data_IF_126694024541
#
_entry.id   IF_126694024541
#
_cell.length_a   1.000
_cell.length_b   1.000
_cell.length_c   1.000
_cell.angle_alpha   90.00
_cell.angle_beta   90.00
_cell.angle_gamma   90.00
#
_symmetry.space_group_name_H-M   'P 1'
#
loop_
_entity.id
_entity.type
_entity.pdbx_description
1 polymer ?
#
# COMPACT_ATOMS: atom_id res chain seq x y z
N UNK A 1 -4.64 7.98 -17.84
CA UNK A 1 -4.78 7.14 -16.95
C UNK A 1 -3.44 6.40 -16.20
N UNK A 2 -3.86 6.51 -14.74
CA UNK A 2 -2.90 5.47 -14.05
C UNK A 2 -2.91 3.95 -14.57
N UNK A 3 -1.72 3.16 -14.22
CA UNK A 3 -1.57 1.37 -14.76
C UNK A 3 -1.85 0.96 -13.20
N UNK A 4 -2.72 0.10 -13.14
CA UNK A 4 -2.50 -0.60 -11.43
C UNK A 4 -2.94 -2.36 -11.72
N UNK A 5 -2.07 -3.00 -11.18
CA UNK A 5 -2.15 -4.56 -10.65
C UNK A 5 -3.42 -5.18 -10.26
N UNK A 6 -3.45 -5.58 -10.35
CA UNK A 6 -4.67 -6.73 -9.82
C UNK A 6 -4.53 -7.94 -9.99
N UNK A 7 -4.69 -9.12 -8.20
CA UNK A 7 -4.20 -10.03 -8.01
C UNK A 7 -5.64 -10.36 -7.71
N UNK A 8 -5.85 -12.14 -8.78
CA UNK A 8 -6.85 -12.92 -8.50
C UNK A 8 -7.06 -13.53 -7.06
N UNK A 9 -8.51 -13.37 -6.30
CA UNK A 9 -8.53 -14.02 -4.81
C UNK A 9 -8.65 -15.23 -5.02
N UNK A 10 -8.94 -16.04 -5.94
CA UNK A 10 -8.83 -17.62 -6.08
C UNK A 10 -8.16 -18.24 -6.83
N UNK A 11 -7.09 -17.91 -7.94
CA UNK A 11 -5.96 -18.16 -7.87
C UNK A 11 -4.78 -17.77 -7.70
N UNK A 12 -4.70 -16.41 -7.80
CA UNK A 12 -3.78 -15.30 -7.60
C UNK A 12 -3.00 -15.05 -8.97
N UNK A 13 -3.84 -15.20 -9.91
CA UNK A 13 -3.52 -14.49 -11.36
C UNK A 13 -3.26 -13.19 -11.17
N UNK A 14 -2.37 -12.37 -12.55
CA UNK A 14 -2.03 -11.40 -11.73
C UNK A 14 -2.19 -10.56 -13.08
N UNK A 15 -3.20 -9.59 -13.24
CA UNK A 15 -3.62 -8.50 -14.42
C UNK A 15 -3.27 -7.03 -14.35
N UNK A 16 -3.56 -6.22 -15.53
CA UNK A 16 -3.03 -4.97 -15.25
C UNK A 16 -3.68 -4.12 -16.58
N UNK A 17 -4.31 -3.15 -15.65
CA UNK A 17 -5.44 -2.10 -16.39
C UNK A 17 -4.96 -0.95 -16.14
N UNK A 18 -5.64 0.16 -17.33
CA UNK A 18 -5.44 1.31 -17.09
C UNK A 18 -6.95 1.43 -16.48
N UNK A 19 -6.88 2.22 -15.32
CA UNK A 19 -7.78 3.01 -14.74
C UNK A 19 -7.77 4.67 -14.13
N UNK A 20 -8.98 5.19 -13.95
CA UNK A 20 -9.38 6.06 -13.27
C UNK A 20 -7.98 5.93 -11.30
N UNK A 21 -8.29 7.07 -10.82
CA UNK A 21 -7.72 7.21 -9.16
C UNK A 21 -9.10 6.53 -8.43
N UNK A 22 -9.93 7.27 -9.09
CA UNK A 22 -11.67 7.08 -8.08
C UNK A 22 -11.80 5.60 -8.51
N UNK A 23 -11.89 4.55 -9.24
CA UNK A 23 -11.58 3.71 -9.99
C UNK A 23 -10.76 2.65 -9.47
N UNK A 24 -9.42 2.61 -8.87
CA UNK A 24 -8.89 1.88 -8.61
C UNK A 24 -8.97 0.59 -7.36
N UNK A 25 -9.70 1.28 -6.84
CA UNK A 25 -9.90 0.04 -5.59
C UNK A 25 -11.90 -0.89 -5.83
N UNK A 26 -12.36 -0.44 -6.76
CA UNK A 26 -13.34 -0.86 -7.15
C UNK A 26 -13.08 -2.77 -7.68
N UNK A 27 -14.15 -3.35 -7.36
CA UNK A 27 -13.93 -4.76 -7.77
C UNK A 27 -13.91 -4.77 -9.14
N UNK A 28 -12.72 -5.61 -9.64
CA UNK A 28 -12.83 -6.06 -11.11
C UNK A 28 -13.51 -7.37 -11.68
N UNK A 29 -14.28 -7.02 -12.65
CA UNK A 29 -14.29 -8.17 -13.11
C UNK A 29 -13.78 -9.18 -14.14
N UNK A 30 -13.93 -10.66 -14.15
CA UNK A 30 -12.69 -11.48 -14.65
C UNK A 30 -12.99 -10.94 -16.02
N UNK A 31 -11.94 -10.87 -17.05
CA UNK A 31 -11.95 -10.40 -18.47
C UNK A 31 -12.39 -12.07 -19.20
N UNK A 32 -11.90 -13.54 -18.40
CA UNK A 32 -12.34 -14.19 -18.64
C UNK A 32 -13.70 -14.92 -18.78
N UNK A 33 -14.53 -14.46 -18.27
CA UNK A 33 -15.94 -14.19 -17.86
C UNK A 33 -16.14 -15.80 -17.01
N UNK A 34 -15.20 -16.24 -16.22
CA UNK A 34 -15.36 -17.49 -15.10
C UNK A 34 -15.83 -16.76 -14.25
N UNK A 35 -16.19 -15.57 -14.07
CA UNK A 35 -16.77 -15.45 -12.50
C UNK A 35 -16.15 -14.85 -11.40
N UNK A 36 -14.51 -14.57 -11.50
CA UNK A 36 -13.36 -14.61 -10.82
C UNK A 36 -13.69 -13.04 -9.96
N UNK A 37 -12.84 -13.01 -9.22
CA UNK A 37 -12.60 -11.67 -8.72
C UNK A 37 -11.22 -11.12 -8.61
N UNK A 38 -10.99 -10.04 -9.14
CA UNK A 38 -9.43 -9.49 -9.15
C UNK A 38 -9.64 -8.32 -7.82
N UNK A 39 -8.62 -8.05 -6.87
CA UNK A 39 -8.39 -7.08 -6.28
C UNK A 39 -7.17 -6.13 -6.60
N UNK A 40 -6.87 -5.03 -6.00
CA UNK A 40 -6.01 -3.94 -6.47
C UNK A 40 -4.74 -4.55 -5.36
N UNK A 41 -3.62 -4.84 -6.30
CA UNK A 41 -2.33 -4.95 -5.32
C UNK A 41 -0.80 -3.74 -5.48
N UNK A 42 -0.58 -3.44 -4.84
CA UNK A 42 0.37 -2.03 -3.95
C UNK A 42 2.03 -2.65 -4.41
N UNK A 43 2.81 -2.74 -5.01
CA UNK A 43 4.14 -2.86 -5.00
C UNK A 43 4.55 -2.11 -3.58
N UNK A 44 5.14 -3.14 -2.69
CA UNK A 44 5.87 -2.81 -1.57
C UNK A 44 7.15 -3.22 -1.76
N UNK A 45 7.91 -2.45 -1.52
CA UNK A 45 9.66 -3.06 -1.35
C UNK A 45 9.86 -2.87 0.16
N UNK A 46 10.25 -3.76 0.60
CA UNK A 46 10.84 -3.68 1.84
C UNK A 46 12.00 -3.03 1.97
N UNK A 47 12.38 -2.16 2.55
CA UNK A 47 14.20 -1.81 3.00
C UNK A 47 14.51 -1.96 4.56
N UNK A 48 14.87 -3.83 3.84
CA UNK A 48 15.35 -3.85 5.82
C UNK A 48 16.48 -3.03 6.05
N UNK A 49 16.64 -2.47 6.57
CA UNK A 49 17.63 -1.98 7.59
C UNK A 49 17.75 -2.83 8.50
N UNK A 50 19.51 -3.08 8.84
CA UNK A 50 19.70 -4.22 9.81
C UNK A 50 19.24 -3.54 11.22
N UNK A 51 18.37 -3.72 12.60
CA UNK A 51 17.88 -3.21 13.30
C UNK A 51 18.95 -2.41 13.90
N UNK A 52 19.48 -1.41 14.64
CA UNK A 52 20.13 -1.35 15.96
C UNK A 52 18.87 -1.14 16.90
N UNK A 53 18.61 -2.19 17.59
CA UNK A 53 17.81 -2.34 18.67
C UNK A 53 17.32 -0.59 19.04
N UNK A 54 16.22 -0.11 19.25
CA UNK A 54 15.19 0.72 19.63
C UNK A 54 14.11 0.45 19.41
N UNK A 55 13.10 0.03 20.89
CA UNK A 55 12.04 -0.93 20.45
C UNK A 55 10.86 0.30 20.23
N UNK A 56 9.37 -0.32 19.91
CA UNK A 56 8.54 0.20 20.11
C UNK A 56 7.61 0.15 18.57
N UNK A 57 6.88 -0.43 18.37
CA UNK A 57 5.86 -0.83 17.11
C UNK A 57 4.84 0.35 17.68
N UNK A 58 5.11 1.31 16.16
CA UNK A 58 3.31 2.47 15.99
C UNK A 58 3.67 2.45 14.33
N UNK A 59 2.72 2.31 13.80
CA UNK A 59 1.80 2.41 12.48
C UNK A 59 1.67 3.99 11.92
N UNK A 60 2.64 4.41 10.55
CA UNK A 60 2.59 5.88 10.26
C UNK A 60 1.30 6.37 9.77
N UNK A 61 0.03 5.45 10.80
CA UNK A 61 -1.01 6.41 10.33
C UNK A 61 -1.79 6.64 11.83
N UNK A 62 -1.32 7.88 12.10
CA UNK A 62 -1.83 8.50 12.64
C UNK A 62 -1.62 10.18 13.49
N UNK A 63 -2.63 10.92 13.23
CA UNK A 63 -2.10 12.44 12.65
C UNK A 63 -1.39 13.35 13.60
N UNK A 64 -1.26 14.54 13.52
CA UNK A 64 -0.19 15.56 14.48
C UNK A 64 1.16 16.10 14.23
N UNK A 65 0.34 17.35 12.90
CA UNK A 65 1.35 18.12 12.89
C UNK A 65 1.24 19.24 14.33
N UNK A 66 2.94 19.08 14.61
CA UNK A 66 3.37 20.14 15.61
C UNK A 66 4.66 20.64 15.45
N UNK A 67 4.20 21.70 14.81
CA UNK A 67 5.69 22.76 14.93
C UNK A 67 5.59 22.65 16.50
N UNK A 68 6.63 22.23 17.53
CA UNK A 68 6.70 22.33 19.01
C UNK A 68 8.23 22.33 19.12
N UNK A 69 8.33 23.92 19.11
CA UNK A 69 9.72 24.32 19.72
C UNK A 69 10.50 23.28 20.95
N UNK A 70 11.11 22.49 21.17
CA UNK A 70 11.86 21.60 22.49
C UNK A 70 13.43 22.26 22.61
N UNK A 71 13.96 23.25 22.96
CA UNK A 71 15.35 23.47 23.00
C UNK A 71 15.50 22.75 24.40
N UNK A 72 16.91 21.83 23.88
CA UNK A 72 17.48 20.96 24.34
C UNK A 72 19.04 20.32 24.60
N UNK A 73 19.97 21.16 23.66
CA UNK A 73 21.10 20.68 23.44
C UNK A 73 21.56 20.19 24.82
N UNK A 74 22.69 19.28 25.08
CA UNK A 74 23.22 18.26 25.92
C UNK A 74 24.44 19.08 26.09
N UNK A 75 24.97 19.87 27.00
CA UNK A 75 26.45 19.87 27.79
C UNK A 75 26.52 18.72 29.23
#
# INVERSE_FOLDING_TARGET
MPLYEYRCAEDGELITLLRSMDEADDPVTDPSGSGRTFERVQSLFSTDRPAEEAGGGGGCCGGGCSCGKGSGAAG
#
